data_IF_182308835917
#
_entry.id   IF_182308835917
#
_cell.length_a   1.000
_cell.length_b   1.000
_cell.length_c   1.000
_cell.angle_alpha   90.00
_cell.angle_beta   90.00
_cell.angle_gamma   90.00
#
_symmetry.space_group_name_H-M   'P 1'
#
loop_
_entity.id
_entity.type
_entity.pdbx_description
1 polymer ?
#
# COMPACT_ATOMS: atom_id res chain seq x y z
N UNK A 1 -18.78 -3.69 -14.55
CA UNK A 1 -17.18 -2.77 -14.57
C UNK A 1 -16.23 -4.27 -13.80
N UNK A 2 -15.07 -4.40 -14.67
CA UNK A 2 -14.26 -4.80 -13.86
C UNK A 2 -13.18 -4.23 -12.95
N UNK A 3 -12.84 -4.88 -11.83
CA UNK A 3 -11.41 -4.33 -11.27
C UNK A 3 -10.62 -4.09 -12.04
N UNK A 4 -9.74 -2.89 -11.60
CA UNK A 4 -8.61 -2.26 -12.37
C UNK A 4 -7.52 -3.26 -12.75
N UNK A 5 -6.93 -3.34 -13.70
CA UNK A 5 -5.79 -4.43 -14.07
C UNK A 5 -6.04 -5.70 -13.98
N UNK A 6 -7.84 -6.10 -13.94
CA UNK A 6 -7.63 -7.22 -13.74
C UNK A 6 -6.76 -8.80 -14.91
N UNK A 7 -6.47 -7.71 -15.93
CA UNK A 7 -6.20 -8.68 -17.19
C UNK A 7 -4.54 -8.02 -16.96
N UNK A 8 -3.73 -7.57 -16.10
CA UNK A 8 -2.57 -7.06 -16.32
C UNK A 8 -1.18 -8.49 -16.52
N UNK A 9 -0.63 -8.66 -17.39
CA UNK A 9 0.23 -9.86 -17.62
C UNK A 9 1.51 -9.02 -16.72
N UNK A 10 1.81 -8.23 -15.95
CA UNK A 10 2.66 -7.32 -15.57
C UNK A 10 3.47 -8.74 -14.34
N UNK A 11 4.26 -9.15 -14.28
CA UNK A 11 5.07 -9.56 -13.29
C UNK A 11 4.97 -9.03 -12.11
N UNK A 12 4.65 -9.54 -10.53
CA UNK A 12 4.69 -8.76 -9.64
C UNK A 12 6.09 -8.02 -8.88
N UNK A 13 6.90 -8.76 -9.59
CA UNK A 13 8.59 -8.16 -9.25
C UNK A 13 9.20 -6.88 -10.19
N UNK A 14 7.72 -6.86 -11.52
CA UNK A 14 8.50 -5.72 -11.98
C UNK A 14 7.42 -4.36 -11.38
N UNK A 15 6.10 -4.58 -10.58
CA UNK A 15 5.48 -3.66 -10.43
C UNK A 15 6.09 -3.18 -8.83
N UNK A 16 6.30 -4.79 -7.92
CA UNK A 16 7.33 -4.23 -6.57
C UNK A 16 8.48 -3.49 -7.01
N UNK A 17 9.73 -3.82 -8.01
CA UNK A 17 10.40 -3.18 -8.68
C UNK A 17 10.21 -1.53 -8.58
N UNK A 18 8.82 -0.84 -9.23
CA UNK A 18 8.42 0.30 -10.02
C UNK A 18 8.33 1.07 -8.95
N UNK A 19 7.64 0.39 -7.70
CA UNK A 19 7.07 0.69 -6.35
C UNK A 19 8.52 1.27 -5.91
N UNK A 20 9.15 0.38 -5.41
CA UNK A 20 10.59 1.04 -4.72
C UNK A 20 11.28 1.93 -5.52
N UNK A 21 11.47 1.54 -6.63
CA UNK A 21 12.22 2.86 -7.35
C UNK A 21 11.46 4.52 -7.16
N UNK A 22 10.37 4.51 -7.62
CA UNK A 22 9.40 5.74 -6.83
C UNK A 22 9.69 6.01 -5.68
N UNK A 23 9.18 4.94 -4.58
CA UNK A 23 9.22 5.54 -2.91
C UNK A 23 11.05 6.03 -3.10
N UNK A 24 12.00 5.42 -3.54
CA UNK A 24 13.48 5.79 -3.54
C UNK A 24 13.62 6.91 -3.38
N UNK A 25 13.01 7.25 -5.26
CA UNK A 25 13.24 8.59 -5.53
C UNK A 25 12.54 10.01 -4.57
N UNK A 26 11.13 9.42 -3.76
CA UNK A 26 10.87 10.51 -2.81
C UNK A 26 11.53 10.79 -1.69
N UNK A 27 12.75 10.01 -1.64
CA UNK A 27 13.22 10.15 -0.26
C UNK A 27 13.15 8.68 0.97
N UNK A 28 12.63 7.80 0.25
CA UNK A 28 12.60 6.20 1.23
C UNK A 28 13.93 6.23 1.63
N UNK A 29 14.41 5.66 2.86
CA UNK A 29 15.55 5.81 3.17
C UNK A 29 16.10 4.20 3.28
N UNK A 30 14.85 3.87 3.91
CA UNK A 30 14.58 2.22 4.25
C UNK A 30 13.06 1.74 3.37
N UNK A 31 13.54 0.61 2.43
CA UNK A 31 12.12 -0.14 1.88
C UNK A 31 12.13 -1.96 2.57
N UNK A 32 11.27 -2.51 3.07
CA UNK A 32 11.19 -3.85 3.43
C UNK A 32 10.22 -4.56 2.56
N UNK A 33 10.46 -5.76 2.47
CA UNK A 33 9.06 -6.47 1.56
C UNK A 33 8.87 -7.51 2.69
N UNK A 34 7.80 -7.61 2.98
CA UNK A 34 7.07 -9.02 3.51
C UNK A 34 6.76 -9.85 2.80
N UNK A 35 7.21 -11.06 3.18
CA UNK A 35 6.39 -12.45 2.41
C UNK A 35 5.74 -13.21 3.36
N UNK A 36 4.80 -14.11 2.41
CA UNK A 36 4.72 -15.31 3.15
C UNK A 36 5.48 -15.97 2.53
N UNK A 37 5.32 -17.64 2.96
CA UNK A 37 6.19 -18.63 1.88
C UNK A 37 5.85 -18.28 0.08
N UNK A 38 7.22 -17.94 -0.58
CA UNK A 38 7.10 -17.89 -1.71
C UNK A 38 6.38 -16.25 -2.45
N UNK A 39 6.11 -15.62 -1.43
CA UNK A 39 5.17 -14.82 -2.29
C UNK A 39 5.18 -13.49 -1.41
N UNK A 40 5.71 -12.20 -2.56
CA UNK A 40 5.44 -11.23 -1.23
C UNK A 40 4.11 -10.47 -0.97
N UNK A 41 3.88 -10.06 0.36
CA UNK A 41 2.69 -9.95 0.78
C UNK A 41 2.29 -8.31 1.27
N UNK A 42 3.49 -7.51 1.29
CA UNK A 42 3.64 -6.41 1.64
C UNK A 42 4.41 -5.33 1.20
N UNK A 43 4.78 -4.03 1.85
CA UNK A 43 5.78 -3.08 1.27
C UNK A 43 5.67 -2.14 2.39
N UNK A 44 7.24 -2.07 3.39
CA UNK A 44 7.28 -1.09 4.10
C UNK A 44 7.97 0.02 3.97
N UNK A 45 8.18 1.05 3.96
CA UNK A 45 9.06 2.17 3.59
C UNK A 45 9.26 3.04 5.30
N UNK A 46 10.63 3.66 5.11
CA UNK A 46 10.86 5.04 6.34
C UNK A 46 11.16 6.40 5.23
N UNK A 47 10.68 6.53 5.31
CA UNK A 47 10.78 8.67 5.17
C UNK A 47 10.94 9.36 6.34
N UNK A 48 11.61 10.64 6.25
CA UNK A 48 12.10 11.55 6.70
C UNK A 48 10.53 12.46 6.56
N UNK A 49 9.88 12.71 8.04
CA UNK A 49 9.07 13.32 7.94
C UNK A 49 8.77 15.08 8.81
N UNK A 50 7.88 15.72 8.73
CA UNK A 50 7.92 16.74 10.07
C UNK A 50 7.85 16.68 11.04
N UNK A 51 7.35 14.97 11.53
CA UNK A 51 7.14 14.33 13.16
C UNK A 51 8.71 13.27 12.81
N UNK A 52 9.81 13.47 12.37
CA UNK A 52 10.50 12.97 11.99
C UNK A 52 10.97 11.58 11.47
N UNK A 53 11.45 10.73 11.51
CA UNK A 53 11.37 9.35 10.54
C UNK A 53 10.36 8.26 10.61
N UNK A 54 9.65 8.37 9.62
CA UNK A 54 8.46 7.75 9.94
C UNK A 54 7.95 6.52 8.89
N UNK A 55 7.61 5.39 9.24
CA UNK A 55 7.39 3.78 8.55
C UNK A 55 5.90 3.54 8.44
N UNK A 56 5.68 3.39 6.96
CA UNK A 56 4.01 3.68 6.49
C UNK A 56 4.34 1.66 5.91
N UNK A 57 3.24 0.84 6.44
CA UNK A 57 2.89 -0.59 5.18
C UNK A 57 1.78 -0.30 4.81
N UNK A 58 2.34 -0.33 3.20
CA UNK A 58 0.96 -0.67 2.34
C UNK A 58 0.88 -2.20 1.85
N UNK A 59 -0.03 -2.94 2.27
CA UNK A 59 -0.13 -4.52 2.00
C UNK A 59 -0.96 -4.61 0.47
N UNK A 60 -0.56 -5.75 0.04
CA UNK A 60 -1.26 -6.28 -1.04
C UNK A 60 -2.38 -6.81 -1.07
N UNK A 61 -3.72 -6.77 -1.13
CA UNK A 61 -4.92 -6.84 -1.32
C UNK A 61 -5.21 -8.06 -2.22
N UNK A 62 -4.56 -9.45 -1.75
CA UNK A 62 -4.99 -10.38 -3.03
C UNK A 62 -6.16 -11.29 -2.99
N UNK A 63 -6.21 -11.75 -1.50
CA UNK A 63 -7.82 -11.94 -0.94
C UNK A 63 -9.25 -11.61 -1.47
N UNK A 64 -8.78 -10.24 -1.29
CA UNK A 64 -9.60 -9.69 -1.38
C UNK A 64 -10.16 -8.85 -3.50
N UNK A 65 -9.17 -9.13 -3.96
CA UNK A 65 -8.47 -8.95 -5.24
C UNK A 65 -9.65 -10.34 -5.88
N UNK A 66 -9.70 -11.78 -4.93
CA UNK A 66 -10.08 -13.23 -5.42
C UNK A 66 -11.24 -12.97 -5.04
N UNK A 67 -11.72 -12.39 -4.03
CA UNK A 67 -13.44 -12.19 -3.46
C UNK A 67 -13.98 -11.27 -5.01
N UNK A 68 -13.43 -10.03 -5.37
CA UNK A 68 -13.94 -9.38 -6.72
C UNK A 68 -13.95 -9.97 -7.49
N UNK A 69 -13.03 -10.91 -8.04
CA UNK A 69 -12.94 -11.71 -9.11
C UNK A 69 -14.43 -12.96 -9.05
N UNK A 70 -14.30 -13.24 -8.11
CA UNK A 70 -15.56 -14.19 -7.71
C UNK A 70 -17.12 -13.05 -7.82
N UNK A 71 -16.91 -12.07 -7.43
CA UNK A 71 -18.43 -11.38 -7.14
C UNK A 71 -18.46 -10.20 -8.99
N UNK A 72 -17.13 -10.42 -9.42
CA UNK A 72 -17.10 -9.96 -11.03
C UNK A 72 -17.72 -11.09 -12.04
N UNK A 73 -17.54 -12.57 -11.38
CA UNK A 73 -17.24 -13.71 -12.62
C UNK A 73 -16.24 -13.68 -13.66
N UNK A 74 -15.25 -13.34 -12.92
CA UNK A 74 -13.98 -13.14 -13.44
C UNK A 74 -13.91 -14.07 -13.39
N UNK A 75 -12.81 -15.38 -14.86
CA UNK A 75 -12.52 -16.25 -14.61
C UNK A 75 -10.91 -16.03 -14.09
N UNK A 76 -10.17 -16.23 -12.88
CA UNK A 76 -8.90 -16.04 -13.05
C UNK A 76 -8.12 -16.51 -11.79
N UNK A 77 -7.01 -16.96 -11.48
CA UNK A 77 -6.55 -17.86 -10.50
C UNK A 77 -5.99 -16.66 -9.47
N UNK A 78 -5.08 -17.32 -8.51
CA UNK A 78 -4.65 -16.65 -7.48
C UNK A 78 -3.15 -16.31 -8.32
N UNK A 79 -2.71 -16.23 -9.32
CA UNK A 79 -1.35 -15.69 -9.83
C UNK A 79 -2.11 -13.94 -10.30
N UNK A 80 -2.86 -14.68 -11.25
CA UNK A 80 -3.67 -13.44 -11.78
C UNK A 80 -4.00 -11.91 -10.67
N UNK A 81 -4.68 -12.60 -9.46
CA UNK A 81 -5.26 -12.07 -8.71
C UNK A 81 -4.02 -11.06 -7.71
N UNK A 82 -2.69 -11.72 -7.90
CA UNK A 82 -1.72 -11.21 -7.17
C UNK A 82 -0.95 -10.02 -8.38
N UNK A 83 -0.95 -10.09 -9.52
CA UNK A 83 -0.50 -9.63 -10.56
C UNK A 83 -1.33 -8.26 -10.35
N UNK A 84 -2.82 -8.76 -10.71
CA UNK A 84 -3.10 -7.37 -10.30
C UNK A 84 -3.55 -6.34 -8.99
N UNK A 85 -2.87 -6.89 -8.14
CA UNK A 85 -3.31 -6.22 -6.57
C UNK A 85 -1.99 -5.56 -6.81
N UNK A 86 -0.73 -6.27 -6.93
CA UNK A 86 0.06 -5.22 -6.84
C UNK A 86 0.82 -4.50 -8.20
N UNK A 87 -0.08 -4.41 -9.46
CA UNK A 87 -0.50 -3.55 -10.25
C UNK A 87 -1.07 -2.38 -9.62
N UNK A 88 -2.23 -2.43 -9.24
CA UNK A 88 -3.18 -1.84 -8.56
C UNK A 88 -2.34 -0.75 -7.33
N UNK A 89 -1.53 -1.37 -6.50
CA UNK A 89 -0.81 -0.70 -5.61
C UNK A 89 0.16 -0.07 -6.26
N UNK A 90 1.06 -0.28 -7.72
CA UNK A 90 2.10 0.77 -8.40
C UNK A 90 1.43 1.09 -8.43
N UNK A 91 -0.07 1.84 -9.13
CA UNK A 91 -0.40 2.78 -9.56
C UNK A 91 -1.20 3.74 -8.72
N UNK A 92 -1.59 3.04 -7.51
CA UNK A 92 -1.79 4.21 -6.55
C UNK A 92 -0.57 4.77 -5.88
N UNK A 93 0.48 3.98 -5.74
CA UNK A 93 1.79 4.74 -5.03
C UNK A 93 1.64 5.69 -6.09
N UNK A 94 2.30 5.72 -7.51
CA UNK A 94 2.74 6.41 -8.07
C UNK A 94 1.51 7.96 -8.21
N UNK A 95 0.54 7.31 -8.74
CA UNK A 95 -0.27 8.42 -8.62
C UNK A 95 -0.22 9.58 -7.15
N UNK A 96 -0.42 8.88 -5.87
CA UNK A 96 0.14 9.86 -4.41
C UNK A 96 1.08 10.22 -4.45
N UNK A 97 2.58 9.68 -5.02
CA UNK A 97 3.62 10.69 -5.32
C UNK A 97 3.32 11.93 -6.05
N UNK A 98 2.56 11.43 -7.25
CA UNK A 98 2.47 12.90 -8.54
C UNK A 98 1.48 13.89 -7.70
N UNK A 99 0.45 13.68 -6.70
CA UNK A 99 0.12 14.34 -6.02
C UNK A 99 1.28 15.44 -5.07
N UNK A 100 2.14 14.46 -4.27
CA UNK A 100 3.14 15.55 -3.42
C UNK A 100 3.56 16.34 -4.32
N UNK A 101 4.15 16.19 -5.69
CA UNK A 101 4.90 17.17 -6.62
C UNK A 101 4.29 17.91 -6.93
N UNK A 102 2.89 18.03 -7.18
CA UNK A 102 2.45 19.32 -7.91
C UNK A 102 1.16 19.66 -7.00
N UNK A 103 0.93 19.11 -5.53
CA UNK A 103 0.00 19.86 -5.31
C UNK A 103 0.56 20.08 -3.41
N UNK A 104 2.00 20.37 -3.30
CA UNK A 104 2.00 20.63 -2.00
C UNK A 104 1.42 19.95 -1.22
N UNK A 105 1.21 18.54 -1.41
CA UNK A 105 0.97 17.81 0.09
C UNK A 105 2.34 16.89 0.31
N UNK A 106 2.25 16.75 1.57
CA UNK A 106 3.23 16.20 2.09
C UNK A 106 3.66 14.10 1.85
N UNK A 107 4.64 13.81 1.83
CA UNK A 107 3.88 12.42 0.88
C UNK A 107 3.60 11.59 2.71
N UNK A 108 3.58 12.01 4.11
CA UNK A 108 3.38 11.66 5.48
C UNK A 108 1.55 11.89 5.24
N UNK A 109 1.14 12.84 4.44
CA UNK A 109 -0.04 12.95 4.54
C UNK A 109 -0.96 12.17 3.44
N UNK A 110 -0.54 12.03 2.35
CA UNK A 110 -1.30 11.14 1.50
C UNK A 110 -0.87 9.69 2.14
N UNK A 111 -0.12 9.41 2.61
CA UNK A 111 -0.16 7.83 3.26
C UNK A 111 -0.20 7.45 4.66
N UNK A 112 -0.89 8.54 4.81
CA UNK A 112 -1.28 8.56 6.52
C UNK A 112 -2.02 7.31 6.89
N UNK A 113 -3.18 6.92 6.49
CA UNK A 113 -3.91 5.58 7.08
C UNK A 113 -2.62 4.77 6.86
N UNK A 114 -1.64 4.89 6.89
CA UNK A 114 -0.43 3.88 6.66
C UNK A 114 0.46 3.65 7.07
N UNK A 115 0.52 5.11 7.93
CA UNK A 115 1.37 4.94 8.96
C UNK A 115 1.69 3.93 10.37
N UNK A 116 2.83 3.54 10.54
CA UNK A 116 3.04 2.26 11.14
C UNK A 116 3.70 2.66 12.77
N UNK A 117 3.07 1.85 13.70
CA UNK A 117 3.64 2.37 14.81
C UNK A 117 5.23 0.72 14.91
N UNK A 118 5.58 0.22 15.89
CA UNK A 118 6.99 -0.06 15.95
C UNK A 118 6.16 -1.89 15.89
N UNK A 119 5.25 -2.17 15.78
CA UNK A 119 4.50 -3.27 15.88
C UNK A 119 4.74 -3.89 14.50
N UNK A 120 4.51 -2.69 13.39
CA UNK A 120 3.46 -3.09 12.20
C UNK A 120 2.46 -3.05 11.69
N UNK A 121 1.58 -2.14 12.83
CA UNK A 121 0.07 -2.05 12.67
C UNK A 121 0.10 -0.43 12.29
N UNK A 122 -0.81 -0.83 11.06
CA UNK A 122 -1.45 0.51 10.21
C UNK A 122 -2.23 1.79 11.78
N UNK A 123 -2.05 3.29 11.31
CA UNK A 123 -3.06 4.07 11.54
C UNK A 123 -4.53 3.87 11.77
N UNK A 124 -4.42 3.29 10.38
CA UNK A 124 -5.90 3.11 10.13
C UNK A 124 -6.35 1.57 10.87
N UNK A 125 -5.65 0.69 10.94
CA UNK A 125 -5.73 -0.31 12.20
C UNK A 125 -6.17 0.03 13.32
N UNK A 126 -5.51 0.38 13.56
CA UNK A 126 -5.76 1.22 15.46
C UNK A 126 -6.75 1.82 15.66
N UNK A 127 -6.92 2.54 14.61
CA UNK A 127 -8.74 3.73 14.50
C UNK A 127 -9.99 2.82 14.11
N UNK A 128 -9.41 1.64 13.31
CA UNK A 128 -10.78 0.55 12.89
C UNK A 128 -10.72 -0.48 14.40
N UNK A 129 -9.93 -0.64 15.59
CA UNK A 129 -10.34 -1.87 16.28
C UNK A 129 -10.52 -1.09 17.34
N UNK A 130 -10.63 0.60 17.43
CA UNK A 130 -10.64 1.48 18.64
C UNK A 130 -10.13 1.91 19.43
N UNK A 131 -8.47 1.81 19.37
CA UNK A 131 -7.26 2.06 20.12
C UNK A 131 -7.26 3.91 19.70
N UNK A 132 -7.49 4.35 19.09
CA UNK A 132 -7.21 5.32 18.34
C UNK A 132 -8.60 6.43 18.76
N UNK A 133 -8.62 7.06 19.94
CA UNK A 133 -9.71 7.72 20.31
C UNK A 133 -9.75 9.19 20.02
N UNK A 134 -10.80 9.65 19.65
CA UNK A 134 -10.58 11.61 19.61
C UNK A 134 -10.60 11.45 21.08
N UNK A 135 -9.77 13.04 21.31
CA UNK A 135 -9.82 13.46 22.58
C UNK A 135 -11.31 13.88 22.70
N UNK A 136 -11.86 14.22 23.79
CA UNK A 136 -13.09 14.74 23.84
C UNK A 136 -14.46 13.63 23.59
N UNK A 137 -14.07 12.21 22.87
CA UNK A 137 -14.79 11.44 22.82
C UNK A 137 -15.41 10.60 23.80
N UNK A 138 -14.17 11.07 25.45
CA UNK A 138 -13.96 10.23 26.39
C UNK A 138 -14.54 11.18 27.53
N UNK A 139 -14.35 12.06 27.46
CA UNK A 139 -14.86 13.20 28.34
C UNK A 139 -16.03 13.09 28.65
#
# INVERSE_FOLDING_TARGET
MAIKNYTSGVDIYTSLGEIQGALARAGATKIMVDYEPGKPTAVTFAIETVAGTRGFRLPAAVDGTLRVFAAQKIKADRAQAERTAWRNIRDWVLAQLALVESCDVAVDEVFFPYLTDGNGRTLYQAYATGQLMLEGANG
#
